data_IF_446153422861
#
_entry.id   IF_446153422861
#
_cell.length_a   1.000
_cell.length_b   1.000
_cell.length_c   1.000
_cell.angle_alpha   90.00
_cell.angle_beta   90.00
_cell.angle_gamma   90.00
#
_symmetry.space_group_name_H-M   'P 1'
#
loop_
_entity.id
_entity.type
_entity.pdbx_description
1 polymer ?
#
# COMPACT_ATOMS: atom_id res chain seq x y z
N UNK A 1 -18.77 -38.77 -0.37
CA UNK A 1 -19.04 -38.03 0.65
C UNK A 1 -17.76 -36.92 0.87
N UNK A 2 -16.65 -37.25 0.25
CA UNK A 2 -15.13 -36.56 1.25
C UNK A 2 -14.81 -35.55 0.32
N UNK A 3 -14.60 -35.73 -1.07
CA UNK A 3 -14.60 -34.25 -2.03
C UNK A 3 -14.85 -33.25 -1.96
N UNK A 4 -16.18 -33.47 -1.45
CA UNK A 4 -16.87 -31.44 -1.18
C UNK A 4 -16.34 -31.27 0.17
N UNK A 5 -15.85 -31.78 0.64
CA UNK A 5 -14.96 -30.94 2.01
C UNK A 5 -13.63 -30.89 1.74
N UNK A 6 -13.01 -31.36 0.91
CA UNK A 6 -11.58 -31.13 0.44
C UNK A 6 -11.39 -29.99 -0.68
N UNK A 7 -12.69 -30.14 -1.69
CA UNK A 7 -12.65 -28.37 -2.34
C UNK A 7 -12.90 -27.64 -1.72
N UNK A 8 -13.97 -27.51 -0.25
CA UNK A 8 -14.53 -26.43 0.31
C UNK A 8 -12.51 -25.93 1.07
N UNK A 9 -11.79 -26.92 1.92
CA UNK A 9 -10.82 -26.53 2.24
C UNK A 9 -9.80 -25.95 1.20
N UNK A 10 -9.61 -26.51 0.22
CA UNK A 10 -8.73 -25.89 -1.00
C UNK A 10 -9.27 -24.67 -1.13
N UNK A 11 -10.25 -24.15 -1.26
CA UNK A 11 -11.05 -22.98 -1.28
C UNK A 11 -10.70 -21.86 -0.94
N UNK A 12 -10.79 -22.69 0.79
CA UNK A 12 -10.86 -21.56 2.12
C UNK A 12 -9.22 -21.37 2.26
N UNK A 13 -8.18 -22.24 1.68
CA UNK A 13 -6.96 -22.20 1.88
C UNK A 13 -6.37 -21.32 0.74
N UNK A 14 -7.16 -21.07 -0.43
CA UNK A 14 -6.89 -20.15 -1.28
C UNK A 14 -7.39 -18.96 -0.90
N UNK A 15 -8.56 -18.70 -0.54
CA UNK A 15 -8.65 -17.31 -0.40
C UNK A 15 -7.76 -16.76 1.18
N UNK A 16 -7.35 -17.55 1.68
CA UNK A 16 -6.64 -17.13 3.35
C UNK A 16 -4.83 -16.35 3.04
N UNK A 17 -5.02 -17.27 1.88
CA UNK A 17 -3.56 -17.09 0.84
C UNK A 17 -3.14 -15.41 0.33
N UNK A 18 -4.51 -15.31 -0.35
CA UNK A 18 -4.79 -13.60 -0.99
C UNK A 18 -4.49 -12.94 0.05
N UNK A 19 -5.44 -12.96 1.36
CA UNK A 19 -5.24 -11.91 2.14
C UNK A 19 -4.06 -11.56 2.63
N UNK A 20 -3.27 -12.30 2.67
CA UNK A 20 -1.93 -12.04 3.35
C UNK A 20 -0.66 -11.70 3.38
N UNK A 21 -0.32 -11.50 1.65
CA UNK A 21 0.99 -11.41 0.38
C UNK A 21 0.23 -10.28 -0.47
N UNK A 22 -0.88 -9.69 -0.35
CA UNK A 22 -1.31 -8.68 -1.63
C UNK A 22 -0.50 -7.97 -1.77
N UNK A 23 0.39 -7.61 -3.11
CA UNK A 23 0.93 -6.46 -2.83
C UNK A 23 0.55 -5.82 -4.71
N UNK A 24 0.40 -4.50 -4.39
CA UNK A 24 -0.29 -3.67 -6.02
C UNK A 24 0.51 -4.48 -7.29
N UNK A 25 -0.33 -4.42 -8.00
CA UNK A 25 0.36 -5.13 -9.59
C UNK A 25 1.53 -4.37 -9.77
N UNK A 26 1.46 -2.51 -9.85
CA UNK A 26 2.70 -1.83 -10.08
C UNK A 26 3.98 -1.39 -8.84
N UNK A 27 3.90 -2.17 -8.08
CA UNK A 27 4.73 -1.87 -6.76
C UNK A 27 5.65 -3.68 -6.27
N UNK A 28 6.43 -3.45 -5.70
CA UNK A 28 7.18 -4.52 -4.51
C UNK A 28 7.14 -4.12 -3.47
N UNK A 29 7.30 -5.29 -2.54
CA UNK A 29 6.50 -5.19 -1.51
C UNK A 29 7.85 -5.79 -0.53
N UNK A 30 8.67 -5.73 0.49
CA UNK A 30 9.25 -5.95 0.95
C UNK A 30 8.62 -6.67 3.08
N UNK A 31 8.49 -8.11 2.88
CA UNK A 31 7.75 -8.81 4.30
C UNK A 31 8.99 -8.58 5.04
N UNK A 32 9.14 -7.75 6.56
CA UNK A 32 9.38 -7.97 7.66
C UNK A 32 8.85 -9.09 8.61
N UNK A 33 9.53 -9.03 9.80
CA UNK A 33 8.61 -9.51 10.93
C UNK A 33 7.26 -8.69 10.79
N UNK A 34 6.91 -7.94 11.28
CA UNK A 34 6.01 -6.59 11.67
C UNK A 34 5.34 -5.76 10.89
N UNK A 35 6.70 -5.65 9.76
CA UNK A 35 6.40 -4.45 8.49
C UNK A 35 6.31 -5.05 7.19
N UNK A 36 5.84 -4.00 6.45
CA UNK A 36 5.89 -3.99 4.97
C UNK A 36 6.23 -2.57 4.80
N UNK A 37 7.61 -2.71 3.91
CA UNK A 37 8.15 -1.98 3.16
C UNK A 37 7.84 -1.94 1.29
N UNK A 38 6.62 -0.61 1.32
CA UNK A 38 6.21 -0.63 -0.53
C UNK A 38 6.99 0.20 -1.27
N UNK A 39 7.68 -0.45 -2.52
CA UNK A 39 8.25 0.36 -3.25
C UNK A 39 7.21 0.36 -4.91
N UNK A 40 6.76 1.05 -5.13
CA UNK A 40 6.08 1.43 -6.54
C UNK A 40 6.91 2.58 -7.60
N UNK A 41 7.92 2.06 -8.34
CA UNK A 41 8.46 2.99 -9.41
C UNK A 41 8.20 2.91 -10.69
N UNK A 42 6.42 2.21 -10.90
CA UNK A 42 6.15 2.40 -12.42
C UNK A 42 5.49 3.70 -12.91
N UNK A 43 6.58 3.92 -13.80
CA UNK A 43 5.69 5.72 -14.75
C UNK A 43 4.26 5.71 -15.15
N UNK A 44 3.58 4.24 -15.40
CA UNK A 44 2.35 4.50 -15.77
C UNK A 44 1.59 4.88 -14.30
N UNK A 45 1.46 4.29 -13.33
CA UNK A 45 0.95 5.07 -12.26
C UNK A 45 0.79 6.52 -11.63
N UNK A 46 -0.66 6.44 -12.51
CA UNK A 46 -0.81 8.23 -12.04
C UNK A 46 -2.12 7.85 -11.09
N UNK A 47 -2.34 7.00 -9.81
CA UNK A 47 -3.28 7.16 -8.75
C UNK A 47 -2.34 6.57 -7.36
N UNK A 48 -2.92 6.72 -6.42
CA UNK A 48 -2.57 6.17 -4.92
C UNK A 48 -2.76 4.41 -5.27
N UNK A 49 -1.96 3.89 -5.01
CA UNK A 49 -1.81 2.53 -4.98
C UNK A 49 -2.83 1.59 -4.16
N UNK A 50 -4.18 1.94 -3.77
CA UNK A 50 -4.63 1.56 -2.49
C UNK A 50 -4.97 -0.13 -2.56
N UNK A 51 -5.44 -0.61 -3.34
CA UNK A 51 -5.64 -1.56 -3.64
C UNK A 51 -4.14 -2.73 -3.42
N UNK A 52 -4.80 -3.35 -2.98
CA UNK A 52 -3.99 -4.48 -2.38
C UNK A 52 -2.42 -4.10 -1.70
N UNK A 53 -2.62 -2.76 -1.09
CA UNK A 53 -1.44 -2.49 0.07
C UNK A 53 -1.67 -3.22 1.55
N UNK A 54 -0.41 -3.79 1.88
CA UNK A 54 -0.42 -4.27 2.67
C UNK A 54 -1.14 -4.12 4.13
N UNK A 55 -1.60 -4.21 5.35
CA UNK A 55 -2.36 -3.52 5.86
C UNK A 55 -1.41 -3.27 7.15
N UNK A 56 -0.41 -3.59 7.25
CA UNK A 56 0.90 -3.35 8.28
C UNK A 56 2.12 -2.94 7.55
N UNK A 57 2.01 -2.02 5.92
CA UNK A 57 2.86 -1.48 5.14
C UNK A 57 3.26 0.11 6.75
N UNK A 58 4.22 -0.35 6.60
CA UNK A 58 5.37 0.79 7.84
C UNK A 58 6.09 2.10 6.94
N UNK A 59 6.35 1.70 5.96
CA UNK A 59 6.89 2.70 4.77
C UNK A 59 6.33 2.64 2.98
N UNK A 60 5.97 3.56 2.76
CA UNK A 60 5.87 3.42 1.00
C UNK A 60 6.63 4.61 0.44
N UNK A 61 7.18 4.02 -0.50
CA UNK A 61 7.78 4.72 -1.58
C UNK A 61 7.08 4.71 -2.87
N UNK A 62 6.28 5.40 -3.19
CA UNK A 62 6.28 5.73 -4.83
C UNK A 62 7.26 6.96 -5.70
N UNK A 63 7.76 6.70 -6.47
CA UNK A 63 8.76 7.51 -7.01
C UNK A 63 8.82 7.13 -8.32
N UNK A 64 8.86 8.09 -9.13
CA UNK A 64 9.27 8.70 -10.73
C UNK A 64 8.14 7.94 -11.26
N UNK A 65 6.72 8.29 -10.47
CA UNK A 65 5.65 7.98 -11.09
C UNK A 65 4.64 9.37 -11.95
N UNK A 66 3.38 9.45 -12.29
CA UNK A 66 2.06 10.25 -12.75
C UNK A 66 1.74 10.71 -12.07
N UNK A 67 1.78 10.80 -10.44
CA UNK A 67 1.18 10.97 -9.22
C UNK A 67 1.04 12.40 -9.23
N UNK A 68 -0.04 12.98 -9.47
CA UNK A 68 -0.39 14.22 -9.38
C UNK A 68 -1.04 14.31 -8.06
N UNK A 69 -1.65 13.84 -7.02
CA UNK A 69 -2.32 13.83 -6.00
C UNK A 69 -2.67 12.89 -5.13
N UNK A 70 -2.52 13.21 -3.76
CA UNK A 70 -2.91 11.70 -2.75
C UNK A 70 -4.00 12.73 -1.74
N UNK A 71 -4.80 11.99 -1.09
CA UNK A 71 -5.79 12.57 -0.68
C UNK A 71 -5.63 11.73 1.18
N UNK A 72 -6.62 12.31 2.02
CA UNK A 72 -6.63 11.54 3.80
C UNK A 72 -6.73 10.43 3.34
N UNK A 73 -7.98 9.93 2.70
CA UNK A 73 -9.10 8.60 2.64
C UNK A 73 -8.04 8.12 2.33
N UNK A 74 -6.80 8.10 1.19
CA UNK A 74 -6.25 6.78 0.26
C UNK A 74 -5.11 6.62 1.14
N UNK A 75 -4.36 7.45 1.98
CA UNK A 75 -3.67 7.18 3.17
C UNK A 75 -3.82 7.05 4.12
N UNK A 76 -5.30 6.62 4.66
CA UNK A 76 -6.12 6.43 5.68
C UNK A 76 -6.49 4.60 5.77
N UNK A 77 -5.83 4.22 3.93
CA UNK A 77 -5.86 2.73 4.16
C UNK A 77 -4.32 1.93 4.69
N UNK A 78 -3.45 2.96 5.24
CA UNK A 78 -2.08 2.30 5.95
C UNK A 78 -1.90 3.22 7.36
N UNK A 79 -3.11 2.72 7.90
CA UNK A 79 -2.83 3.16 9.35
C UNK A 79 -1.47 3.26 10.60
N UNK A 80 -0.81 2.37 9.98
CA UNK A 80 0.59 2.26 10.35
C UNK A 80 1.88 2.76 9.84
N UNK A 81 1.35 3.60 8.66
CA UNK A 81 2.78 4.28 7.77
C UNK A 81 2.87 4.98 8.95
N UNK A 82 4.66 5.26 8.72
CA UNK A 82 5.38 5.61 9.49
C UNK A 82 6.03 6.74 8.64
N UNK A 83 6.97 6.21 7.46
CA UNK A 83 7.32 6.97 6.00
C UNK A 83 6.74 7.16 4.89
N UNK A 84 6.41 7.95 4.63
CA UNK A 84 5.81 8.43 3.03
C UNK A 84 7.13 8.99 2.04
N UNK A 85 7.82 8.50 1.50
CA UNK A 85 8.41 9.19 0.40
C UNK A 85 7.17 9.20 -1.11
N UNK A 86 7.65 10.20 -1.51
CA UNK A 86 6.66 10.56 -2.89
C UNK A 86 7.87 11.35 -4.32
N UNK A 87 8.66 10.31 -4.14
CA UNK A 87 10.12 11.71 -5.23
C UNK A 87 9.96 11.31 -6.04
N UNK A 88 10.34 12.67 -7.44
CA UNK A 88 9.83 12.53 -8.81
C UNK A 88 8.62 12.23 -9.36
N UNK A 89 7.39 12.82 -8.44
CA UNK A 89 6.49 12.91 -8.92
C UNK A 89 5.72 13.97 -9.07
N UNK A 90 4.35 14.05 -9.98
CA UNK A 90 3.77 15.59 -10.26
C UNK A 90 3.45 16.37 -9.40
N UNK A 91 3.14 15.91 -7.99
CA UNK A 91 2.22 16.51 -6.66
C UNK A 91 2.35 18.19 -6.80
N UNK A 92 1.17 18.64 -7.51
CA UNK A 92 0.85 20.22 -6.78
C UNK A 92 0.79 20.98 -5.86
N UNK A 93 -0.20 20.39 -4.82
CA UNK A 93 -0.54 20.66 -3.83
C UNK A 93 -0.89 19.51 -2.93
N UNK A 94 -0.82 19.60 -1.60
CA UNK A 94 -1.11 18.68 -0.61
C UNK A 94 -2.17 19.25 0.00
N UNK A 95 -3.66 18.25 0.51
CA UNK A 95 -4.45 18.42 1.71
C UNK A 95 -4.03 19.22 2.66
N UNK A 96 -4.79 19.72 3.23
CA UNK A 96 -4.70 20.11 4.52
C UNK A 96 -4.92 19.23 5.57
N UNK A 97 -6.02 18.28 5.76
CA UNK A 97 -6.40 17.17 6.33
C UNK A 97 -5.81 15.79 5.67
N UNK A 98 -4.38 15.86 4.75
CA UNK A 98 -3.98 14.72 4.83
C UNK A 98 -3.03 13.72 5.73
N UNK A 99 -2.81 14.35 6.54
CA UNK A 99 -2.20 13.75 7.82
C UNK A 99 -3.32 13.10 8.89
N UNK A 100 -4.40 13.62 8.87
CA UNK A 100 -5.46 13.09 9.55
C UNK A 100 -5.30 11.68 9.57
N UNK A 101 -5.07 11.08 11.21
CA UNK A 101 -5.46 9.87 11.66
C UNK A 101 -3.78 9.32 11.03
N UNK A 102 -2.97 9.54 10.60
CA UNK A 102 -1.49 9.13 10.44
C UNK A 102 -0.56 9.32 11.64
N UNK A 103 -0.79 8.92 12.79
CA UNK A 103 -0.70 9.14 14.20
C UNK A 103 0.77 8.13 14.26
N UNK A 104 1.64 7.50 13.68
CA UNK A 104 2.29 6.98 13.42
C UNK A 104 3.45 7.29 12.53
N UNK A 105 2.76 8.36 11.38
CA UNK A 105 4.17 9.13 10.65
C UNK A 105 4.51 10.07 10.85
N UNK A 106 5.86 10.00 10.42
CA UNK A 106 7.17 10.93 11.22
C UNK A 106 7.83 11.13 10.09
N UNK A 107 8.09 10.58 9.34
CA UNK A 107 8.51 11.27 7.54
C UNK A 107 7.54 11.26 6.49
N UNK A 108 7.88 12.54 6.21
CA UNK A 108 7.50 12.71 4.56
C UNK A 108 8.61 13.09 3.69
N UNK A 109 8.98 12.85 2.58
CA UNK A 109 9.72 13.00 1.16
C UNK A 109 9.09 13.68 0.40
N UNK A 110 8.87 14.78 -0.33
CA UNK A 110 8.27 15.21 -1.21
C UNK A 110 9.36 15.36 -2.75
N UNK A 111 10.52 15.24 -2.22
CA UNK A 111 11.56 15.65 -3.76
C UNK A 111 11.61 15.35 -5.01
#
# INVERSE_FOLDING_TARGET
>A
MEYRGLLALAVILWFRCHGALSCPVRCTCHFGFRSVEVVCPDAELSRYPSDGLPGNTTSLTIQFTNLSSVSANELGVTPLLQELHLPGNSLSSLPEDLLTGLHHLHTIDLT
#
